data_IF_802885062459
#
_entry.id   IF_802885062459
#
_cell.length_a   1.000
_cell.length_b   1.000
_cell.length_c   1.000
_cell.angle_alpha   90.00
_cell.angle_beta   90.00
_cell.angle_gamma   90.00
#
_symmetry.space_group_name_H-M   'P 1'
#
loop_
_entity.id
_entity.type
_entity.pdbx_description
1 polymer ?
#
# COMPACT_ATOMS: atom_id res chain seq x y z
N UNK A 1 -20.65 -26.37 -37.71
CA UNK A 1 -20.70 -24.77 -37.48
C UNK A 1 -21.55 -24.01 -36.43
N UNK A 2 -22.89 -23.93 -36.05
CA UNK A 2 -23.18 -23.95 -34.87
C UNK A 2 -22.56 -24.71 -33.66
N UNK A 3 -22.43 -25.68 -33.50
CA UNK A 3 -21.73 -26.01 -32.57
C UNK A 3 -20.19 -26.01 -32.59
N UNK A 4 -19.69 -25.52 -33.36
CA UNK A 4 -18.24 -25.14 -32.89
C UNK A 4 -18.16 -24.19 -32.88
N UNK A 5 -18.76 -22.89 -33.15
CA UNK A 5 -18.78 -21.75 -32.73
C UNK A 5 -18.87 -21.57 -31.01
N UNK A 6 -20.23 -22.35 -30.39
CA UNK A 6 -20.25 -22.54 -29.07
C UNK A 6 -19.49 -22.97 -28.30
N UNK A 7 -18.39 -24.04 -28.87
CA UNK A 7 -17.20 -24.35 -28.55
C UNK A 7 -16.23 -23.89 -28.08
N UNK A 8 -16.20 -22.77 -29.28
CA UNK A 8 -15.02 -21.60 -29.44
C UNK A 8 -15.08 -20.75 -27.88
N UNK A 9 -16.84 -20.58 -27.80
CA UNK A 9 -17.12 -19.90 -26.41
C UNK A 9 -16.96 -20.40 -25.58
N UNK A 10 -17.64 -21.77 -25.06
CA UNK A 10 -16.93 -22.74 -23.54
C UNK A 10 -15.50 -22.43 -23.10
N UNK A 11 -14.39 -22.73 -24.57
CA UNK A 11 -13.41 -22.48 -23.99
C UNK A 11 -12.75 -21.39 -24.10
N UNK A 12 -13.84 -20.50 -24.69
CA UNK A 12 -12.72 -18.73 -24.33
C UNK A 12 -12.62 -18.45 -23.12
N UNK A 13 -14.62 -18.50 -22.34
CA UNK A 13 -14.65 -18.35 -21.14
C UNK A 13 -14.06 -19.30 -20.07
N UNK A 14 -13.95 -20.28 -19.94
CA UNK A 14 -13.41 -20.88 -19.48
C UNK A 14 -11.50 -20.50 -19.20
N UNK A 15 -10.96 -20.40 -20.46
CA UNK A 15 -9.65 -19.59 -20.03
C UNK A 15 -10.01 -17.82 -19.56
N UNK A 16 -11.15 -17.32 -19.80
CA UNK A 16 -10.73 -15.90 -19.68
C UNK A 16 -11.07 -16.34 -17.76
N UNK A 17 -12.01 -16.86 -17.17
CA UNK A 17 -12.17 -17.51 -15.75
C UNK A 17 -10.70 -17.42 -15.22
N UNK A 18 -9.98 -18.34 -15.81
CA UNK A 18 -8.82 -18.75 -15.12
C UNK A 18 -7.54 -17.45 -15.08
N UNK A 19 -7.77 -16.63 -16.09
CA UNK A 19 -6.99 -15.69 -16.65
C UNK A 19 -7.35 -14.23 -15.39
N UNK A 20 -8.74 -14.40 -15.11
CA UNK A 20 -9.53 -13.37 -14.17
C UNK A 20 -8.75 -12.84 -12.90
N UNK A 21 -8.65 -13.60 -12.16
CA UNK A 21 -7.99 -13.64 -10.50
C UNK A 21 -6.95 -13.13 -10.69
N UNK A 22 -5.88 -13.05 -11.37
CA UNK A 22 -4.25 -12.50 -11.62
C UNK A 22 -4.52 -10.79 -11.74
N UNK A 23 -5.21 -11.00 -13.19
CA UNK A 23 -6.01 -9.82 -14.05
C UNK A 23 -6.01 -8.44 -12.36
N UNK A 24 -7.39 -8.85 -12.08
CA UNK A 24 -7.97 -8.31 -10.85
C UNK A 24 -7.13 -8.18 -9.67
N UNK A 25 -6.32 -8.88 -9.62
CA UNK A 25 -4.99 -8.81 -8.67
C UNK A 25 -4.20 -7.70 -8.76
N UNK A 26 -3.53 -7.76 -10.06
CA UNK A 26 -3.19 -6.69 -10.39
C UNK A 26 -3.27 -5.34 -10.44
N UNK A 27 -4.69 -5.42 -11.20
CA UNK A 27 -5.40 -4.31 -11.20
C UNK A 27 -5.85 -3.37 -9.95
N UNK A 28 -5.55 -4.40 -8.56
CA UNK A 28 -5.89 -3.84 -6.89
C UNK A 28 -4.45 -3.43 -6.74
N UNK A 29 -3.78 -4.04 -7.43
CA UNK A 29 -1.84 -3.68 -6.78
C UNK A 29 -1.87 -2.26 -7.71
N UNK A 30 -2.17 -2.22 -8.71
CA UNK A 30 -1.46 -1.05 -9.42
C UNK A 30 -2.48 0.18 -8.96
N UNK A 31 -4.07 0.17 -8.34
CA UNK A 31 -4.73 1.20 -7.46
C UNK A 31 -4.20 1.65 -6.32
N UNK A 32 -3.76 0.55 -5.78
CA UNK A 32 -2.66 1.17 -4.57
C UNK A 32 -1.75 1.87 -4.68
N UNK A 33 -0.68 1.33 -5.89
CA UNK A 33 0.57 2.03 -6.09
C UNK A 33 0.12 3.22 -6.37
N UNK A 34 -1.26 4.19 -7.54
CA UNK A 34 -1.60 4.82 -7.84
C UNK A 34 -1.67 6.14 -6.25
N UNK A 35 -2.26 5.48 -5.12
CA UNK A 35 -2.13 6.10 -4.29
C UNK A 35 -0.89 6.67 -3.72
N UNK A 36 0.15 6.19 -3.74
CA UNK A 36 1.97 6.85 -3.48
C UNK A 36 2.16 7.88 -4.32
N UNK A 37 1.51 7.73 -5.63
CA UNK A 37 2.35 8.62 -6.38
C UNK A 37 0.84 10.12 -6.61
N UNK A 38 0.03 9.76 -6.05
CA UNK A 38 -1.31 10.57 -5.80
C UNK A 38 -1.24 11.48 -4.18
N UNK A 39 -0.61 10.52 -3.33
CA UNK A 39 -0.34 10.69 -2.49
C UNK A 39 -1.51 10.47 -1.62
N UNK A 40 -2.54 9.82 -1.83
CA UNK A 40 -3.94 9.96 -1.54
C UNK A 40 -4.87 8.67 -1.53
N UNK A 41 -5.39 8.23 -1.07
CA UNK A 41 -6.50 7.24 -1.18
C UNK A 41 -7.91 7.74 -1.76
N UNK A 42 -8.50 6.85 -3.06
CA UNK A 42 -9.68 6.67 -4.00
C UNK A 42 -10.33 6.38 -3.16
N UNK A 43 -11.04 7.15 -1.79
CA UNK A 43 -12.15 6.03 -1.32
C UNK A 43 -13.64 6.78 -1.58
N UNK A 44 -14.35 7.04 -0.65
CA UNK A 44 -15.94 6.99 -1.74
C UNK A 44 -15.41 8.87 -1.55
N UNK A 45 -14.51 9.54 -0.81
CA UNK A 45 -13.47 10.92 -1.35
C UNK A 45 -12.60 10.49 -1.66
N UNK A 46 -11.63 11.92 -2.34
CA UNK A 46 -10.17 11.62 -2.46
C UNK A 46 -9.54 12.02 -0.85
N UNK A 47 -9.15 11.21 -0.30
CA UNK A 47 -8.59 11.33 1.26
C UNK A 47 -7.12 11.58 0.63
N UNK A 48 -6.74 12.72 0.98
CA UNK A 48 -5.03 13.14 0.77
C UNK A 48 -4.49 12.73 1.61
N UNK A 49 -3.64 12.41 1.73
CA UNK A 49 -2.65 12.04 2.81
C UNK A 49 -1.88 13.65 3.51
N UNK A 50 -2.03 13.70 5.13
CA UNK A 50 -1.46 14.78 5.93
C UNK A 50 0.07 14.99 5.13
N UNK A 51 0.68 16.13 5.20
CA UNK A 51 1.60 16.70 4.49
C UNK A 51 3.09 15.87 5.39
N UNK A 52 3.98 15.90 5.41
CA UNK A 52 4.69 15.89 6.58
C UNK A 52 5.08 17.02 7.68
N UNK A 53 5.21 17.45 9.09
CA UNK A 53 5.51 17.93 9.59
C UNK A 53 7.08 18.97 8.61
N UNK A 54 6.88 20.09 8.23
CA UNK A 54 8.02 20.79 7.33
C UNK A 54 9.54 20.79 8.60
N UNK A 55 10.33 20.27 7.79
CA UNK A 55 11.36 20.46 8.52
C UNK A 55 11.88 21.82 8.74
N UNK A 56 11.60 21.92 9.97
CA UNK A 56 12.27 23.21 10.85
C UNK A 56 13.69 23.47 10.09
N UNK A 57 14.44 24.72 10.75
CA UNK A 57 15.55 24.63 10.43
C UNK A 57 16.62 23.77 10.79
N UNK A 58 15.96 22.62 11.78
CA UNK A 58 16.46 21.42 12.02
C UNK A 58 16.23 19.82 11.39
N UNK A 59 15.40 19.75 10.65
CA UNK A 59 15.16 18.82 9.56
C UNK A 59 16.09 19.05 8.17
N UNK A 60 16.21 17.46 7.85
CA UNK A 60 17.12 17.29 6.70
C UNK A 60 16.68 18.05 5.82
N UNK A 61 17.28 18.83 4.67
CA UNK A 61 17.43 19.18 3.45
C UNK A 61 16.32 18.67 2.58
N UNK A 62 17.01 16.91 2.78
CA UNK A 62 16.59 15.97 1.42
C UNK A 62 15.46 15.63 1.92
N UNK A 63 14.58 16.44 2.60
CA UNK A 63 13.18 15.76 3.18
C UNK A 63 11.91 17.15 2.56
N UNK A 64 12.56 17.75 2.12
CA UNK A 64 11.38 19.21 1.52
C UNK A 64 10.93 18.91 -0.16
N UNK A 65 11.59 17.95 -0.65
CA UNK A 65 10.55 17.73 -2.23
C UNK A 65 10.17 16.30 -2.25
N UNK A 66 10.83 15.17 -1.40
CA UNK A 66 10.33 13.83 -1.47
C UNK A 66 8.96 13.18 -1.05
N UNK A 67 8.46 12.82 -2.15
CA UNK A 67 7.39 12.05 -1.93
C UNK A 67 6.87 11.00 -0.56
N UNK A 68 5.64 11.29 0.04
CA UNK A 68 5.58 10.63 1.47
C UNK A 68 5.74 9.22 1.19
N UNK A 69 5.89 8.39 2.31
CA UNK A 69 5.84 7.06 2.42
C UNK A 69 7.21 6.60 1.43
N UNK A 70 8.14 7.28 0.66
CA UNK A 70 8.86 6.69 -0.08
C UNK A 70 10.33 7.50 0.49
N UNK A 71 10.94 6.57 1.45
CA UNK A 71 12.33 6.70 1.58
C UNK A 71 13.34 6.31 0.76
N UNK A 72 13.58 4.45 1.16
CA UNK A 72 14.02 4.13 0.58
C UNK A 72 12.91 2.97 -0.70
N UNK A 73 11.86 3.45 -1.14
CA UNK A 73 10.50 2.40 -1.72
C UNK A 73 10.08 1.07 -1.23
N UNK A 74 10.67 0.74 0.09
CA UNK A 74 10.45 -0.46 0.47
C UNK A 74 8.54 -0.59 0.87
N UNK A 75 8.05 0.20 1.00
CA UNK A 75 6.63 0.24 1.30
C UNK A 75 6.23 -0.04 0.18
N UNK A 76 6.46 0.55 -0.62
CA UNK A 76 5.67 0.37 -2.35
C UNK A 76 5.96 -0.57 -2.85
N UNK A 77 7.09 -0.79 -2.68
CA UNK A 77 7.64 -2.62 -3.20
C UNK A 77 7.09 -3.65 -2.20
N UNK A 78 6.76 -3.57 -1.42
CA UNK A 78 6.13 -4.51 -0.65
C UNK A 78 4.33 -4.49 -1.09
N UNK A 79 3.80 -4.11 -1.90
CA UNK A 79 2.46 -3.97 -2.50
C UNK A 79 2.27 -5.12 -3.61
N UNK A 80 1.61 -6.67 -3.47
CA UNK A 80 1.39 -7.19 -4.47
C UNK A 80 0.51 -8.34 -3.98
N UNK A 81 0.13 -9.21 -5.02
CA UNK A 81 -0.72 -10.63 -4.71
C UNK A 81 -0.02 -11.30 -3.49
N UNK A 82 -1.14 -11.79 -2.85
CA UNK A 82 -0.18 -12.27 -1.83
C UNK A 82 -0.89 -13.73 -1.95
N UNK A 83 -2.22 -14.15 -2.64
CA UNK A 83 -2.81 -15.31 -2.69
C UNK A 83 -3.78 -14.88 -3.44
N UNK A 84 -3.96 -15.98 -4.38
CA UNK A 84 -5.04 -16.18 -5.42
C UNK A 84 -5.74 -17.63 -5.04
N UNK A 85 -7.05 -17.61 -4.57
CA UNK A 85 -8.22 -18.68 -4.41
C UNK A 85 -9.04 -18.69 -5.74
N UNK A 86 -10.02 -19.51 -5.63
CA UNK A 86 -11.13 -19.94 -6.70
C UNK A 86 -11.88 -18.65 -6.99
N UNK A 87 -11.98 -18.46 -5.60
CA UNK A 87 -13.15 -17.22 -5.26
C UNK A 87 -13.26 -15.67 -4.60
N UNK A 88 -11.27 -15.74 -4.37
CA UNK A 88 -11.17 -14.59 -3.61
C UNK A 88 -9.48 -14.45 -4.50
N UNK A 89 -9.10 -12.93 -4.75
CA UNK A 89 -7.52 -12.71 -4.63
C UNK A 89 -7.56 -11.69 -3.47
N UNK A 90 -6.20 -11.94 -2.31
CA UNK A 90 -5.99 -11.21 -1.18
C UNK A 90 -4.65 -10.58 -1.89
N UNK A 91 -4.41 -9.24 -1.65
CA UNK A 91 -3.60 -8.20 -1.88
C UNK A 91 -2.87 -7.75 -0.35
N UNK A 92 -1.85 -8.12 -0.25
CA UNK A 92 -1.23 -6.99 1.02
C UNK A 92 -0.25 -6.25 0.87
N UNK A 93 0.21 -5.81 1.94
CA UNK A 93 1.45 -4.76 1.81
C UNK A 93 2.35 -5.01 3.26
N UNK A 94 3.39 -4.69 3.48
CA UNK A 94 4.28 -4.97 4.41
C UNK A 94 4.85 -6.45 4.51
N UNK A 95 5.13 -6.58 5.56
CA UNK A 95 5.59 -8.52 5.72
C UNK A 95 6.76 -7.89 6.99
N UNK A 96 7.63 -8.93 7.18
CA UNK A 96 8.53 -8.70 8.38
C UNK A 96 9.63 -7.55 7.99
N UNK A 97 10.15 -7.14 6.88
CA UNK A 97 10.74 -6.42 6.58
C UNK A 97 10.19 -4.95 6.64
N UNK A 98 9.20 -4.50 6.78
CA UNK A 98 8.64 -3.64 6.75
C UNK A 98 6.73 -3.58 7.76
N UNK A 99 7.67 -4.03 8.59
CA UNK A 99 6.49 -4.07 9.85
C UNK A 99 5.91 -2.54 10.21
N UNK A 100 6.03 -1.65 9.73
CA UNK A 100 5.29 -0.44 9.84
C UNK A 100 4.47 -0.20 8.96
N UNK A 101 4.18 -1.02 7.93
CA UNK A 101 3.25 -0.76 6.35
C UNK A 101 1.45 -0.47 7.32
N UNK A 102 1.46 -1.47 8.21
CA UNK A 102 -0.47 -1.37 8.60
C UNK A 102 -0.55 0.21 9.67
N UNK A 103 0.56 0.54 10.32
CA UNK A 103 0.40 1.44 11.20
C UNK A 103 0.72 2.85 10.65
N UNK A 104 0.93 2.68 9.39
CA UNK A 104 0.65 4.47 7.94
C UNK A 104 -0.55 4.14 7.00
N UNK A 105 -1.13 2.64 7.17
CA UNK A 105 -2.46 2.37 6.41
C UNK A 105 -3.27 2.94 7.38
N UNK A 106 -3.43 2.52 8.27
CA UNK A 106 -4.68 2.86 9.03
C UNK A 106 -4.27 3.83 10.45
N UNK A 107 -3.59 4.18 10.20
CA UNK A 107 -2.87 5.50 11.17
C UNK A 107 -2.43 4.57 12.23
N UNK A 108 -2.51 5.06 13.29
CA UNK A 108 -1.89 4.93 15.00
C UNK A 108 -2.03 5.81 15.75
N UNK A 109 -2.47 5.59 16.79
CA UNK A 109 -2.56 6.15 18.21
C UNK A 109 -2.52 5.59 19.60
N UNK A 110 -1.34 6.02 19.96
CA UNK A 110 -1.33 5.11 21.44
C UNK A 110 0.09 5.31 22.21
N UNK A 111 -0.09 4.31 23.03
CA UNK A 111 1.66 4.37 24.12
C UNK A 111 2.17 3.63 23.55
N UNK A 112 3.68 3.57 23.42
CA UNK A 112 4.18 2.42 23.14
C UNK A 112 5.56 2.39 23.70
N UNK A 113 5.65 1.22 24.21
CA UNK A 113 6.99 1.01 25.03
C UNK A 113 8.13 0.46 24.35
N UNK A 114 9.63 1.62 24.36
CA UNK A 114 10.51 1.12 23.50
C UNK A 114 11.57 1.19 24.34
N UNK A 115 12.24 0.14 23.90
CA UNK A 115 13.97 -0.24 24.58
C UNK A 115 14.79 0.66 23.97
N UNK A 116 15.11 1.32 24.26
CA UNK A 116 16.67 2.52 24.02
C UNK A 116 17.48 1.56 24.16
N UNK A 117 18.29 1.18 23.41
CA UNK A 117 19.96 0.43 23.52
C UNK A 117 20.67 1.51 24.05
N UNK A 118 22.17 1.15 24.39
CA UNK A 118 23.58 2.47 24.52
C UNK A 118 23.85 2.43 23.90
N UNK A 119 24.29 4.06 23.20
CA UNK A 119 24.95 4.48 22.59
C UNK A 119 25.37 5.70 22.82
N UNK A 120 26.29 6.28 21.68
CA UNK A 120 27.11 7.58 21.95
C UNK A 120 26.39 8.67 21.29
N UNK A 121 26.17 9.27 22.11
CA UNK A 121 25.79 11.15 21.22
C UNK A 121 26.98 11.73 21.07
N UNK A 122 27.31 12.62 19.75
CA UNK A 122 27.43 13.58 19.68
C UNK A 122 27.14 14.81 20.29
N UNK A 123 27.30 15.73 20.92
CA UNK A 123 26.68 17.21 21.70
C UNK A 123 27.22 18.21 20.84
N UNK A 124 26.66 19.37 20.90
CA UNK A 124 26.85 20.41 20.37
C UNK A 124 28.01 21.25 20.62
N UNK A 125 28.71 20.89 21.85
CA UNK A 125 29.67 21.57 22.27
C UNK A 125 31.36 20.64 21.32
N UNK A 126 31.11 19.12 20.31
CA UNK A 126 31.88 19.14 19.95
C UNK A 126 32.12 17.69 21.21
N UNK A 127 31.92 17.32 22.20
CA UNK A 127 32.28 16.33 22.70
C UNK A 127 31.16 15.52 22.84
N UNK A 128 31.52 14.26 22.96
CA UNK A 128 30.88 12.54 23.36
C UNK A 128 30.30 12.65 24.42
N UNK A 129 28.79 11.65 24.80
CA UNK A 129 28.24 11.19 26.01
C UNK A 129 27.79 10.15 25.80
N UNK A 130 28.22 8.80 26.66
CA UNK A 130 27.59 7.99 26.45
C UNK A 130 26.05 8.15 26.97
N UNK A 131 25.10 7.09 26.53
CA UNK A 131 23.80 7.26 26.86
C UNK A 131 23.29 5.78 27.48
N UNK A 132 23.20 5.44 28.42
CA UNK A 132 22.94 4.55 28.76
C UNK A 132 21.78 3.37 28.38
N UNK A 133 21.61 2.36 28.06
CA UNK A 133 20.24 1.70 28.37
C UNK A 133 19.26 2.12 29.00
N UNK A 134 17.84 2.40 28.65
CA UNK A 134 16.52 2.59 28.99
C UNK A 134 15.43 1.93 28.37
N UNK A 135 14.29 2.11 29.38
CA UNK A 135 13.00 1.74 28.66
C UNK A 135 12.39 3.22 28.50
N UNK A 136 11.67 3.23 27.98
CA UNK A 136 10.58 4.93 27.91
C UNK A 136 9.22 4.73 26.82
N UNK A 137 8.32 5.14 28.23
CA UNK A 137 6.97 5.43 26.82
C UNK A 137 7.18 6.37 26.18
N UNK A 138 6.46 6.21 25.25
CA UNK A 138 6.43 7.23 23.99
C UNK A 138 4.67 7.29 23.56
N UNK A 139 3.90 8.49 23.62
CA UNK A 139 2.94 8.77 22.77
C UNK A 139 2.88 9.08 21.32
N UNK A 140 2.80 7.87 20.71
CA UNK A 140 2.83 7.83 19.01
C UNK A 140 1.25 8.45 18.80
N UNK A 141 1.46 9.20 17.47
CA UNK A 141 0.26 9.37 16.77
C UNK A 141 0.80 9.87 15.28
N UNK A 142 0.80 8.89 14.58
CA UNK A 142 1.01 8.50 12.92
C UNK A 142 0.04 8.45 12.28
N UNK A 143 -0.18 9.70 11.38
CA UNK A 143 -1.15 9.91 10.39
C UNK A 143 -2.02 8.84 9.53
N UNK A 144 -3.03 8.49 9.45
CA UNK A 144 -3.32 7.51 8.32
C UNK A 144 -3.04 7.99 6.82
N UNK A 145 -2.30 6.69 6.07
CA UNK A 145 -2.19 7.45 4.71
C UNK A 145 -2.31 5.58 3.97
N UNK A 146 -3.95 5.90 3.98
CA UNK A 146 -4.24 4.55 3.41
C UNK A 146 -3.82 4.83 1.49
N UNK A 147 -2.81 2.90 1.31
CA UNK A 147 -2.96 2.94 0.19
C UNK A 147 -3.14 1.67 -0.20
N UNK A 148 -3.97 1.05 0.08
CA UNK A 148 -4.50 -0.50 0.50
C UNK A 148 -5.84 -0.33 1.47
N UNK A 149 -6.89 -1.55 0.71
CA UNK A 149 -8.08 -1.76 0.88
C UNK A 149 -8.77 -2.67 -0.10
N UNK A 150 -10.04 -2.69 0.71
CA UNK A 150 -10.64 -3.36 -0.21
C UNK A 150 -12.20 -2.54 -1.38
N UNK A 151 -12.98 -3.61 -2.15
CA UNK A 151 -13.84 -2.90 -2.59
C UNK A 151 -14.66 -2.64 -2.49
N UNK A 152 -14.94 -2.65 -1.15
CA UNK A 152 -15.84 -1.46 0.24
C UNK A 152 -15.22 -0.83 0.40
N UNK A 153 -14.31 -0.22 0.60
CA UNK A 153 -13.46 0.82 1.00
C UNK A 153 -12.47 1.38 -0.13
N UNK A 154 -13.37 1.20 -1.41
CA UNK A 154 -13.27 2.54 -2.71
C UNK A 154 -13.88 2.13 -3.72
N UNK A 155 -15.57 3.19 -3.67
CA UNK A 155 -16.42 2.63 -4.92
C UNK A 155 -15.45 2.77 -6.69
N UNK A 156 -14.01 3.48 -6.69
CA UNK A 156 -12.84 3.83 -7.55
C UNK A 156 -12.68 2.25 -7.65
N UNK A 157 -11.82 1.78 -6.81
CA UNK A 157 -11.65 0.25 -7.02
C UNK A 157 -12.51 -0.41 -7.71
N UNK A 158 -13.71 -0.85 -6.96
CA UNK A 158 -14.75 -1.53 -7.41
C UNK A 158 -15.29 -1.13 -8.97
N UNK A 159 -15.27 0.10 -9.24
CA UNK A 159 -15.55 0.77 -10.74
C UNK A 159 -14.43 0.46 -11.47
N UNK A 160 -12.90 -0.15 -11.32
CA UNK A 160 -12.10 0.07 -12.28
C UNK A 160 -11.86 -1.89 -12.10
N UNK A 161 -12.05 -2.50 -11.08
CA UNK A 161 -12.28 -3.94 -11.29
C UNK A 161 -13.46 -4.57 -11.98
N UNK A 162 -14.86 -4.11 -11.86
CA UNK A 162 -15.44 -3.87 -13.16
C UNK A 162 -15.13 -3.82 -13.90
N UNK A 163 -14.58 -3.01 -14.83
CA UNK A 163 -14.22 -2.58 -15.98
C UNK A 163 -13.25 -3.74 -16.68
N UNK A 164 -12.25 -3.78 -15.34
CA UNK A 164 -11.32 -4.97 -15.81
C UNK A 164 -11.88 -5.98 -16.60
N UNK A 165 -12.72 -6.76 -15.51
CA UNK A 165 -14.04 -7.91 -15.54
C UNK A 165 -14.91 -7.65 -17.29
N UNK A 166 -14.67 -6.80 -17.17
CA UNK A 166 -16.47 -6.53 -18.49
C UNK A 166 -15.17 -6.59 -19.59
N UNK A 167 -14.26 -5.91 -19.58
CA UNK A 167 -13.24 -5.64 -21.05
C UNK A 167 -12.59 -7.50 -21.17
N UNK A 168 -12.21 -8.17 -20.01
CA UNK A 168 -11.99 -9.53 -20.39
C UNK A 168 -12.77 -10.35 -21.35
N UNK A 169 -14.05 -9.86 -20.44
CA UNK A 169 -15.59 -10.92 -21.27
C UNK A 169 -15.71 -10.42 -22.27
N UNK A 170 -15.59 -9.49 -22.93
CA UNK A 170 -15.47 -8.39 -23.94
C UNK A 170 -14.91 -9.14 -25.00
N UNK A 171 -13.91 -9.75 -24.73
CA UNK A 171 -12.41 -10.33 -26.09
C UNK A 171 -13.44 -11.69 -26.25
N UNK A 172 -13.79 -12.64 -25.56
CA UNK A 172 -14.44 -13.93 -26.26
C UNK A 172 -15.57 -13.78 -27.09
N UNK A 173 -16.22 -12.74 -27.35
CA UNK A 173 -17.22 -12.26 -28.09
C UNK A 173 -17.26 -11.62 -29.23
N UNK A 174 -15.95 -10.94 -29.07
CA UNK A 174 -15.15 -10.01 -30.70
C UNK A 174 -14.83 -11.45 -31.24
#
# INVERSE_FOLDING_TARGET
MVTDRLKKIQEGLAQTFRNLPPILGEEAVNFSLNSFDQEAWSGDFQDTWQNRKNPTKWGKPDDTGRALLVKTGQLKRSVRVIRITNNMVYIGAGGADTPYARAHNFGFRGKVDQNVRAFTRKMKNGKTQQVKEHQRTIHQNIPKRQYIGGDKDSPYLKARLRRASVLELKKIFK
#
